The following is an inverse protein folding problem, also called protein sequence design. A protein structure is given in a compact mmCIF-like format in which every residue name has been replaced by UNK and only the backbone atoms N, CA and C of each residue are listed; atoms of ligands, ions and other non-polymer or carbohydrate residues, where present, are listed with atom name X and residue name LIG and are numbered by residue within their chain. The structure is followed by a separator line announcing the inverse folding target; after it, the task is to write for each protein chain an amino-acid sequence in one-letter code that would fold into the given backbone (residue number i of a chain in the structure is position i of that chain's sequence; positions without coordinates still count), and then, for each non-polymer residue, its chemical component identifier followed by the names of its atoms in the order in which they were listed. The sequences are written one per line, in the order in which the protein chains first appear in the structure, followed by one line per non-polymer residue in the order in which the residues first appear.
data_IF_861850351280
#
_entry.id   IF_861850351280
#
_cell.length_a   1.000
_cell.length_b   1.000
_cell.length_c   1.000
_cell.angle_alpha   90.00
_cell.angle_beta   90.00
_cell.angle_gamma   90.00
#
_symmetry.space_group_name_H-M   'P 1'
#
loop_
_entity.id
_entity.type
_entity.pdbx_description
1 polymer ?
#
# COMPACT_ATOMS: atom_id res chain seq x y z
N UNK A 1 -3.14 -17.59 13.69
CA UNK A 1 -1.86 -17.38 13.13
C UNK A 1 -0.90 -16.90 14.18
N UNK A 2 -0.22 -17.71 14.58
CA UNK A 2 0.92 -17.83 16.04
C UNK A 2 1.92 -17.27 15.07
N UNK A 3 2.49 -15.68 15.18
CA UNK A 3 3.32 -15.08 15.06
C UNK A 3 4.53 -15.56 15.97
N UNK A 4 5.82 -16.12 14.90
CA UNK A 4 7.02 -16.48 16.11
C UNK A 4 7.70 -15.89 16.72
N UNK A 5 7.76 -15.56 17.98
CA UNK A 5 8.39 -14.28 18.78
C UNK A 5 9.48 -14.62 18.77
N UNK A 6 10.48 -13.96 17.31
CA UNK A 6 11.67 -14.04 17.25
C UNK A 6 12.45 -13.20 16.43
N UNK A 7 12.05 -12.56 15.28
CA UNK A 7 12.51 -11.28 14.42
C UNK A 7 12.94 -9.81 15.08
N UNK A 8 12.88 -9.56 16.43
CA UNK A 8 12.86 -8.47 16.44
C UNK A 8 14.75 -8.01 17.16
N UNK A 9 15.36 -8.65 17.14
CA UNK A 9 16.85 -8.56 17.54
C UNK A 9 18.03 -8.41 16.42
N UNK A 10 17.89 -8.79 15.26
CA UNK A 10 18.24 -8.70 14.28
C UNK A 10 18.17 -7.14 13.60
N UNK A 11 16.63 -6.24 13.60
CA UNK A 11 17.07 -5.32 13.05
C UNK A 11 17.20 -4.12 14.11
N UNK A 12 17.74 -4.45 15.20
CA UNK A 12 18.50 -3.37 15.71
C UNK A 12 19.97 -3.49 15.58
N UNK A 13 20.46 -3.90 15.21
CA UNK A 13 21.87 -4.55 14.29
C UNK A 13 22.22 -3.48 13.11
N UNK A 14 21.28 -3.59 12.01
CA UNK A 14 21.52 -2.74 11.03
C UNK A 14 21.20 -1.77 11.30
N UNK A 15 20.59 -1.04 12.10
CA UNK A 15 19.85 0.14 12.29
C UNK A 15 21.20 0.76 13.53
N UNK A 16 21.77 0.13 14.51
CA UNK A 16 22.86 0.30 15.31
C UNK A 16 23.81 0.32 14.53
N UNK A 17 24.11 -0.35 13.27
CA UNK A 17 25.28 -0.22 12.76
C UNK A 17 24.70 0.91 11.71
N UNK A 18 24.06 1.52 10.87
CA UNK A 18 23.77 2.89 10.36
C UNK A 18 23.71 3.91 11.56
N UNK A 19 23.90 3.75 12.12
CA UNK A 19 23.76 5.18 13.82
C UNK A 19 24.97 5.14 13.96
N UNK A 20 26.12 4.01 14.35
CA UNK A 20 27.11 3.95 14.83
C UNK A 20 28.19 4.61 13.75
N UNK A 21 28.05 4.16 12.31
CA UNK A 21 28.89 4.73 11.48
C UNK A 21 28.33 6.04 11.37
N UNK A 22 26.84 6.82 11.96
CA UNK A 22 26.76 7.83 11.63
C UNK A 22 27.55 8.65 12.45
N UNK A 23 27.02 8.32 13.60
CA UNK A 23 28.28 9.24 14.81
C UNK A 23 29.80 9.11 14.07
N UNK A 24 30.50 8.02 13.79
CA UNK A 24 31.69 7.98 13.40
C UNK A 24 31.93 9.29 12.00
N UNK A 25 31.13 9.60 11.60
CA UNK A 25 31.48 9.96 10.78
C UNK A 25 31.82 11.97 10.74
N UNK A 26 30.52 12.13 11.84
CA UNK A 26 30.01 13.58 12.28
C UNK A 26 31.39 13.58 12.87
N UNK A 27 32.03 12.73 14.28
CA UNK A 27 33.00 12.74 15.11
C UNK A 27 34.62 13.27 14.02
N UNK A 28 34.37 12.70 12.69
CA UNK A 28 35.39 12.78 11.69
C UNK A 28 35.31 14.10 11.46
N UNK A 29 34.15 15.04 11.21
CA UNK A 29 34.37 15.94 10.72
C UNK A 29 34.40 17.04 11.94
N UNK A 30 34.32 17.40 13.16
CA UNK A 30 34.62 18.06 14.21
C UNK A 30 36.20 18.04 14.77
N UNK A 31 36.91 17.15 14.18
CA UNK A 31 38.36 16.70 14.67
C UNK A 31 39.69 17.57 14.06
N UNK A 32 38.99 18.89 12.96
CA UNK A 32 39.67 19.89 12.20
C UNK A 32 39.38 21.17 12.53
N UNK A 33 39.47 21.78 13.86
CA UNK A 33 39.32 22.96 14.05
C UNK A 33 40.56 23.22 15.53
N UNK A 34 41.02 23.72 15.34
CA UNK A 34 42.41 24.96 16.34
C UNK A 34 42.90 23.68 17.34
N UNK A 35 44.32 23.95 17.33
CA UNK A 35 45.22 24.05 18.44
C UNK A 35 44.86 25.62 19.32
N UNK A 36 44.89 25.13 20.17
CA UNK A 36 45.42 26.32 20.96
C UNK A 36 46.07 25.78 22.33
N UNK A 37 47.66 26.39 22.90
CA UNK A 37 48.46 25.83 24.08
C UNK A 37 47.76 26.20 25.49
N UNK A 38 48.72 25.50 26.29
CA UNK A 38 47.82 26.09 27.99
C UNK A 38 48.25 25.08 28.43
N UNK A 39 49.37 25.25 29.21
CA UNK A 39 50.34 24.92 30.30
C UNK A 39 49.89 24.69 31.37
N UNK A 40 49.43 23.54 32.28
CA UNK A 40 49.25 23.87 33.87
C UNK A 40 49.97 22.55 34.69
N UNK A 41 50.66 21.34 35.02
CA UNK A 41 51.70 21.38 36.40
C UNK A 41 50.60 20.04 36.91
N UNK A 42 51.15 19.19 36.88
CA UNK A 42 51.51 18.03 38.37
C UNK A 42 50.18 17.66 39.51
N UNK A 43 50.66 16.44 39.47
CA UNK A 43 50.75 15.33 40.80
C UNK A 43 50.60 13.87 40.72
N UNK A 44 51.48 13.69 41.97
CA UNK A 44 51.78 12.05 42.33
C UNK A 44 50.27 11.52 42.78
N UNK A 45 50.66 10.13 42.97
CA UNK A 45 51.57 8.87 43.30
C UNK A 45 50.52 7.84 43.29
N UNK A 46 50.38 6.65 43.30
CA UNK A 46 51.07 5.83 44.05
C UNK A 46 51.48 4.40 42.93
N UNK A 47 52.43 3.60 43.23
CA UNK A 47 52.55 1.99 43.09
C UNK A 47 51.80 0.66 43.32
N UNK A 48 51.66 -0.31 42.67
CA UNK A 48 52.29 -1.20 43.28
C UNK A 48 52.38 -2.59 42.14
N UNK A 49 53.19 -3.49 42.36
CA UNK A 49 53.71 -4.50 41.50
C UNK A 49 52.64 -5.54 41.41
N UNK A 50 53.40 -6.60 40.34
CA UNK A 50 52.81 -7.86 39.99
C UNK A 50 53.21 -8.54 38.98
N UNK A 51 54.72 -8.82 38.87
CA UNK A 51 55.30 -9.53 38.38
C UNK A 51 54.51 -11.05 38.09
N UNK A 52 54.13 -11.52 36.75
CA UNK A 52 53.56 -12.68 36.53
C UNK A 52 54.23 -13.40 34.97
N UNK A 53 55.71 -13.67 34.88
CA UNK A 53 56.29 -14.76 34.20
C UNK A 53 55.35 -15.57 33.16
N UNK A 54 55.09 -15.50 32.51
CA UNK A 54 54.19 -16.43 31.51
C UNK A 54 55.00 -16.99 29.88
N UNK A 55 55.22 -17.96 30.02
CA UNK A 55 55.93 -18.94 28.59
C UNK A 55 55.60 -18.66 27.59
N UNK A 56 56.18 -17.94 26.38
CA UNK A 56 55.73 -17.95 25.28
C UNK A 56 55.33 -18.86 24.59
N UNK A 57 54.20 -19.68 24.74
CA UNK A 57 53.49 -20.56 23.38
C UNK A 57 53.54 -19.93 21.93
N UNK A 58 54.52 -20.66 21.27
CA UNK A 58 53.97 -19.98 19.73
C UNK A 58 53.15 -20.98 19.46
N UNK A 59 52.29 -19.90 19.24
CA UNK A 59 50.61 -20.29 18.47
C UNK A 59 51.23 -19.66 17.26
N UNK A 60 51.35 -20.63 16.37
CA UNK A 60 51.28 -20.15 14.54
C UNK A 60 50.07 -20.02 14.49
N UNK A 61 49.61 -18.56 14.26
CA UNK A 61 48.27 -18.02 13.87
C UNK A 61 48.55 -18.14 12.50
N UNK A 62 48.06 -18.74 11.73
CA UNK A 62 47.45 -18.94 10.13
C UNK A 62 46.59 -17.51 10.07
N UNK A 63 46.97 -16.19 9.71
CA UNK A 63 46.21 -15.21 9.54
C UNK A 63 45.73 -15.80 8.26
N UNK A 64 44.39 -16.10 8.31
CA UNK A 64 43.54 -16.50 7.50
C UNK A 64 43.46 -14.77 7.30
N UNK A 65 44.05 -14.62 6.10
CA UNK A 65 43.52 -13.03 5.68
C UNK A 65 42.05 -13.02 5.11
N UNK A 66 41.42 -12.15 6.27
CA UNK A 66 40.00 -12.04 5.73
C UNK A 66 39.92 -10.88 4.59
N UNK A 67 39.41 -12.02 3.73
CA UNK A 67 39.23 -11.01 2.17
C UNK A 67 38.49 -9.84 2.86
N UNK A 68 39.00 -8.84 2.01
CA UNK A 68 38.77 -7.46 2.47
C UNK A 68 37.41 -7.03 1.49
N UNK A 69 36.32 -6.15 2.02
CA UNK A 69 35.10 -5.68 1.54
C UNK A 69 35.41 -5.09 -0.16
N UNK A 70 36.82 -4.68 -0.13
CA UNK A 70 36.96 -4.04 -1.36
C UNK A 70 37.59 -4.90 -2.75
N UNK A 71 37.61 -6.18 -2.08
CA UNK A 71 37.80 -7.54 -2.88
C UNK A 71 36.72 -7.79 -3.44
N UNK A 72 35.60 -7.50 -2.92
CA UNK A 72 34.14 -8.07 -3.58
C UNK A 72 34.00 -7.31 -4.55
N UNK A 73 33.89 -8.41 -6.24
CA UNK A 73 33.86 -7.70 -7.33
C UNK A 73 32.30 -6.70 -7.61
N UNK A 74 32.73 -5.83 -7.99
CA UNK A 74 31.48 -4.89 -8.31
C UNK A 74 30.51 -5.83 -9.38
N UNK A 75 31.04 -7.07 -9.92
CA UNK A 75 30.44 -7.71 -11.11
C UNK A 75 29.89 -8.79 -9.73
N UNK A 76 29.48 -8.96 -8.70
CA UNK A 76 29.06 -9.64 -8.17
C UNK A 76 27.86 -9.44 -7.13
N UNK A 77 27.32 -7.78 -7.61
CA UNK A 77 26.39 -6.76 -6.95
C UNK A 77 25.19 -7.22 -7.27
N UNK A 78 25.31 -8.03 -8.62
CA UNK A 78 23.93 -8.14 -9.29
C UNK A 78 23.42 -9.72 -8.81
N UNK A 79 24.61 -10.40 -9.00
CA UNK A 79 24.27 -12.11 -7.87
C UNK A 79 23.37 -11.97 -6.75
N UNK A 80 24.35 -10.81 -5.88
CA UNK A 80 23.91 -10.79 -4.40
C UNK A 80 22.34 -10.08 -4.85
N UNK A 81 22.07 -9.17 -5.18
CA UNK A 81 20.38 -8.88 -5.39
C UNK A 81 19.72 -9.85 -5.65
N UNK A 82 19.98 -10.82 -7.22
CA UNK A 82 19.23 -11.76 -7.31
C UNK A 82 18.94 -12.41 -6.11
N UNK A 83 19.85 -12.72 -4.85
CA UNK A 83 19.67 -13.49 -4.13
C UNK A 83 18.89 -12.63 -2.90
N UNK A 84 19.10 -11.52 -2.79
CA UNK A 84 18.58 -11.10 -2.01
C UNK A 84 17.02 -10.55 -1.98
N UNK A 85 16.27 -11.17 -1.80
CA UNK A 85 14.82 -10.93 -2.43
C UNK A 85 13.63 -10.18 -1.29
N UNK A 86 14.39 -10.31 -0.06
CA UNK A 86 13.56 -9.43 0.78
C UNK A 86 14.20 -8.43 1.80
N UNK A 87 14.12 -7.46 2.51
CA UNK A 87 14.42 -6.54 3.42
C UNK A 87 15.35 -7.73 4.78
N UNK A 88 14.29 -8.44 5.22
CA UNK A 88 14.90 -9.62 6.43
C UNK A 88 16.03 -10.20 5.82
N UNK A 89 15.78 -10.66 4.83
CA UNK A 89 17.56 -11.35 4.05
C UNK A 89 18.84 -10.34 3.92
N UNK A 90 17.87 -9.15 3.11
CA UNK A 90 19.11 -7.82 3.62
C UNK A 90 19.80 -7.88 4.62
N UNK A 91 19.06 -7.49 6.27
CA UNK A 91 19.13 -7.38 7.36
C UNK A 91 20.52 -8.64 7.72
N UNK A 92 19.81 -9.53 7.45
CA UNK A 92 20.11 -11.31 7.79
C UNK A 92 21.70 -10.93 7.10
N UNK A 93 21.85 -10.46 5.59
CA UNK A 93 23.46 -10.87 5.36
C UNK A 93 24.09 -9.75 5.77
N UNK A 94 23.44 -8.63 6.39
CA UNK A 94 24.76 -7.25 6.97
C UNK A 94 24.99 -7.71 8.26
N UNK A 95 23.83 -8.66 8.82
CA UNK A 95 24.23 -8.89 10.36
C UNK A 95 25.32 -10.17 10.18
N UNK A 96 25.38 -10.75 9.41
CA UNK A 96 26.36 -12.20 9.31
C UNK A 96 27.66 -11.43 9.22
N UNK A 97 27.83 -10.52 7.87
CA UNK A 97 29.02 -9.81 7.14
C UNK A 97 29.43 -8.31 7.93
N UNK A 98 29.36 -7.38 8.95
CA UNK A 98 28.96 -6.24 9.03
C UNK A 98 30.40 -5.13 8.46
N UNK A 99 31.63 -6.28 8.47
CA UNK A 99 32.27 -5.11 8.01
C UNK A 99 32.28 -5.39 6.07
N UNK A 100 31.87 -6.05 5.46
CA UNK A 100 31.84 -6.59 3.78
C UNK A 100 30.92 -5.40 3.03
N UNK A 101 30.07 -4.98 4.08
CA UNK A 101 29.21 -4.05 3.30
C UNK A 101 29.49 -2.79 3.27
N UNK A 102 30.13 -2.06 2.66
CA UNK A 102 29.83 -0.59 2.62
C UNK A 102 28.94 -0.08 1.65
N UNK A 103 29.14 1.40 1.83
CA UNK A 103 27.84 2.29 1.24
C UNK A 103 28.07 1.98 -0.54
N UNK A 104 28.78 1.94 -0.94
CA UNK A 104 29.20 1.89 -2.06
C UNK A 104 28.60 0.37 -2.86
N UNK A 105 28.80 -0.93 -2.12
CA UNK A 105 28.53 -2.03 -2.30
C UNK A 105 26.46 -2.04 -1.90
N UNK A 106 26.33 -1.85 -0.86
CA UNK A 106 24.95 -1.47 -0.36
C UNK A 106 24.10 -0.82 -1.41
N UNK A 107 24.14 0.35 -1.40
CA UNK A 107 23.24 1.43 -2.30
C UNK A 107 22.68 0.83 -3.43
N UNK A 108 23.62 0.04 -4.40
CA UNK A 108 22.69 -0.53 -5.62
C UNK A 108 22.03 -1.41 -5.22
N UNK A 109 22.68 -2.68 -4.21
CA UNK A 109 21.56 -3.38 -3.80
C UNK A 109 20.52 -3.19 -3.05
N UNK A 110 19.98 -1.87 -2.42
CA UNK A 110 19.05 -1.35 -1.73
C UNK A 110 18.21 -1.21 -2.95
N UNK A 111 18.78 -0.25 -4.20
CA UNK A 111 17.56 0.17 -4.88
C UNK A 111 17.01 -1.02 -5.91
N UNK A 112 17.64 -2.02 -6.44
CA UNK A 112 17.83 -2.83 -7.46
C UNK A 112 16.21 -3.85 -6.16
N UNK A 113 16.68 -3.85 -5.07
CA UNK A 113 15.81 -4.23 -3.78
C UNK A 113 14.40 -3.79 -3.89
N UNK A 114 14.31 -2.06 -3.82
CA UNK A 114 13.35 -1.43 -3.98
C UNK A 114 12.78 -2.04 -4.94
N UNK A 115 13.34 -1.70 -6.41
CA UNK A 115 12.32 -2.22 -7.76
C UNK A 115 11.92 -2.98 -7.84
N UNK A 116 12.61 -4.23 -7.46
CA UNK A 116 12.15 -5.71 -7.78
C UNK A 116 10.66 -6.00 -6.00
N UNK A 117 10.83 -5.06 -5.04
CA UNK A 117 10.00 -5.22 -4.58
C UNK A 117 8.41 -4.41 -4.88
N UNK A 118 8.47 -3.17 -5.06
CA UNK A 118 7.41 -2.41 -5.93
C UNK A 118 7.20 -2.73 -6.95
N UNK A 119 7.81 -3.64 -8.01
CA UNK A 119 7.47 -4.17 -9.19
C UNK A 119 6.22 -5.73 -8.63
N UNK A 120 7.17 -6.69 -7.93
CA UNK A 120 6.49 -7.45 -6.88
C UNK A 120 4.78 -7.36 -6.51
N UNK A 121 4.87 -6.51 -5.75
CA UNK A 121 3.72 -6.11 -5.23
C UNK A 121 2.67 -4.90 -5.98
N UNK A 122 3.21 -4.38 -6.82
CA UNK A 122 2.28 -3.31 -7.22
C UNK A 122 2.17 -3.55 -8.72
N UNK A 123 3.18 -4.33 -9.26
CA UNK A 123 3.36 -4.49 -10.97
C UNK A 123 3.61 -2.66 -11.27
N UNK A 124 2.77 -2.40 -12.87
CA UNK A 124 3.33 -1.52 -13.39
C UNK A 124 1.81 -0.38 -13.10
N UNK A 125 1.26 -0.79 -12.11
CA UNK A 125 0.36 0.60 -11.66
C UNK A 125 1.29 1.35 -11.00
N UNK A 126 2.51 0.93 -10.37
CA UNK A 126 3.35 2.29 -9.39
C UNK A 126 4.80 2.27 -10.05
N UNK A 127 5.25 3.04 -9.78
CA UNK A 127 6.75 3.52 -9.77
C UNK A 127 7.24 3.86 -8.71
N UNK A 128 8.73 3.68 -8.35
CA UNK A 128 9.20 3.95 -7.02
C UNK A 128 10.62 4.77 -7.88
N UNK A 129 10.08 5.91 -7.36
CA UNK A 129 11.74 7.17 -8.00
C UNK A 129 12.43 6.55 -6.55
N UNK A 130 14.05 6.80 -7.24
CA UNK A 130 14.92 6.95 -5.65
C UNK A 130 14.64 7.81 -5.52
N UNK A 131 15.14 8.40 -3.93
CA UNK A 131 15.67 9.14 -3.06
C UNK A 131 16.75 10.38 -3.88
N UNK A 132 16.16 11.16 -4.41
CA UNK A 132 17.74 12.08 -4.99
C UNK A 132 18.04 13.08 -3.71
N UNK A 133 19.46 12.21 -2.61
CA UNK A 133 19.55 12.97 -1.46
C UNK A 133 21.08 13.33 -2.12
N UNK A 134 21.81 14.32 -1.41
CA UNK A 134 23.23 14.63 -1.90
C UNK A 134 24.02 13.67 -0.79
N UNK A 135 23.59 13.12 0.12
CA UNK A 135 24.66 12.16 0.35
C UNK A 135 23.68 10.74 0.22
N UNK A 136 24.77 9.56 -0.36
CA UNK A 136 24.62 8.46 -0.44
C UNK A 136 23.72 7.64 0.91
N UNK A 137 24.21 8.35 2.42
CA UNK A 137 23.83 7.49 3.42
C UNK A 137 22.21 8.00 3.77
N UNK A 138 21.92 9.09 3.52
CA UNK A 138 20.44 9.58 3.45
C UNK A 138 19.79 8.96 2.32
N UNK A 139 20.18 8.79 1.51
CA UNK A 139 19.11 7.57 0.35
C UNK A 139 19.15 6.41 1.36
N UNK A 140 20.37 5.65 1.68
CA UNK A 140 20.41 4.29 2.34
C UNK A 140 19.07 3.95 3.79
N UNK A 141 19.41 5.32 4.11
CA UNK A 141 18.27 5.06 5.45
C UNK A 141 16.77 5.67 4.36
N UNK A 142 16.55 6.13 3.93
CA UNK A 142 15.16 6.40 3.04
C UNK A 142 14.57 5.05 2.56
N UNK A 143 15.87 4.43 1.36
CA UNK A 143 15.76 2.82 1.01
C UNK A 143 15.30 1.71 2.38
N UNK A 144 15.90 1.75 3.03
CA UNK A 144 15.91 1.22 3.64
C UNK A 144 14.90 1.32 4.76
N UNK A 145 14.07 2.62 5.08
CA UNK A 145 12.84 2.95 5.63
C UNK A 145 12.11 2.35 4.31
N UNK A 146 11.81 2.73 3.55
CA UNK A 146 10.73 2.23 2.49
C UNK A 146 10.54 0.66 2.38
N UNK A 147 11.36 0.08 2.53
CA UNK A 147 11.58 -1.18 2.22
C UNK A 147 10.95 -2.02 3.77
N UNK A 148 11.22 -1.18 4.70
CA UNK A 148 11.10 -1.94 5.77
C UNK A 148 9.02 -1.72 6.17
N UNK A 149 8.58 -0.54 5.74
CA UNK A 149 7.49 -0.23 5.23
C UNK A 149 6.47 -1.00 3.92
N UNK A 150 7.53 -1.09 3.40
CA UNK A 150 6.52 -2.26 1.92
C UNK A 150 6.30 -3.78 2.85
N UNK A 151 7.80 -4.00 3.03
CA UNK A 151 7.62 -5.56 4.03
C UNK A 151 6.67 -5.95 4.86
N UNK A 152 6.50 -4.77 6.14
CA UNK A 152 5.94 -4.51 7.56
C UNK A 152 4.29 -4.38 7.22
N UNK A 153 4.28 -3.91 5.88
CA UNK A 153 2.91 -3.00 5.46
C UNK A 153 1.74 -4.23 5.26
N UNK A 154 2.21 -5.33 5.54
CA UNK A 154 0.85 -6.64 5.35
C UNK A 154 1.18 -6.97 3.98
N UNK A 155 -0.83 -6.86 3.72
CA UNK A 155 -1.21 -7.23 2.72
C UNK A 155 -1.44 -5.95 1.10
N UNK A 156 -0.27 -5.64 0.80
CA UNK A 156 -0.41 -4.49 -0.16
C UNK A 156 -1.36 -5.09 -1.67
N UNK A 157 -1.56 -6.16 -1.77
CA UNK A 157 -2.20 -7.00 -3.21
C UNK A 157 -3.50 -6.51 -3.00
N UNK A 158 -4.23 -6.20 -1.93
CA UNK A 158 -5.58 -5.44 -1.93
C UNK A 158 -5.79 -4.06 -2.19
N UNK A 159 -4.94 -3.62 -2.36
CA UNK A 159 -4.94 -2.10 -2.75
C UNK A 159 -5.08 -2.15 -4.53
N UNK A 160 -4.95 -3.33 -4.97
CA UNK A 160 -4.23 -3.01 -6.82
C UNK A 160 -5.88 -2.22 -7.35
N UNK A 161 -7.13 -2.95 -6.78
CA UNK A 161 -8.34 -2.14 -7.50
C UNK A 161 -8.23 -1.01 -7.20
N UNK A 162 -7.72 -0.13 -5.76
CA UNK A 162 -7.25 1.00 -5.99
C UNK A 162 -6.30 1.79 -6.19
N UNK A 163 -5.12 1.00 -6.91
CA UNK A 163 -4.22 1.79 -7.88
C UNK A 163 -5.24 1.87 -9.53
N UNK A 164 -5.87 1.18 -9.42
CA UNK A 164 -6.36 1.35 -11.01
C UNK A 164 -7.22 2.33 -10.83
N UNK A 165 -7.94 2.47 -9.94
CA UNK A 165 -9.03 3.63 -9.44
C UNK A 165 -8.17 5.08 -9.71
N UNK A 166 -6.64 5.08 -8.92
CA UNK A 166 -5.56 6.13 -8.73
C UNK A 166 -5.24 6.54 -10.19
N UNK A 167 -4.64 5.51 -11.02
CA UNK A 167 -4.26 5.26 -12.28
C UNK A 167 -5.31 6.11 -13.21
N UNK A 168 -6.50 6.50 -13.12
CA UNK A 168 -7.70 6.68 -13.92
C UNK A 168 -7.41 8.60 -13.08
N UNK A 169 -7.59 8.56 -12.03
CA UNK A 169 -7.56 9.84 -11.47
C UNK A 169 -6.76 10.90 -11.36
N UNK A 170 -5.75 9.89 -11.95
CA UNK A 170 -4.35 10.74 -12.57
C UNK A 170 -3.74 11.11 -13.99
N UNK A 171 -5.13 10.74 -14.57
CA UNK A 171 -4.74 10.78 -16.11
C UNK A 171 -4.32 9.66 -16.75
N UNK A 172 -4.36 8.52 -16.55
CA UNK A 172 -3.75 7.36 -17.06
C UNK A 172 -2.01 7.31 -16.50
N UNK A 173 -1.52 7.81 -15.28
CA UNK A 173 -0.54 7.85 -15.04
C UNK A 173 0.13 7.05 -13.83
N UNK A 174 0.77 6.37 -13.70
CA UNK A 174 1.66 5.25 -12.41
C UNK A 174 1.74 6.15 -11.55
N UNK A 175 1.07 5.72 -10.20
CA UNK A 175 1.27 6.56 -9.07
C UNK A 175 2.80 6.46 -8.66
N UNK A 176 3.46 7.46 -8.73
CA UNK A 176 5.08 7.58 -8.21
C UNK A 176 5.24 7.95 -6.58
N UNK A 177 6.05 6.49 -6.04
CA UNK A 177 6.39 6.52 -4.67
C UNK A 177 7.38 7.34 -4.91
N UNK A 178 7.73 8.63 -3.84
CA UNK A 178 8.86 9.22 -3.36
C UNK A 178 8.96 9.36 -1.47
N UNK A 179 10.01 10.06 -1.33
CA UNK A 179 9.93 10.32 0.32
C UNK A 179 9.33 10.91 1.02
N UNK A 180 8.43 11.62 0.27
CA UNK A 180 7.08 12.07 0.54
C UNK A 180 5.78 11.11 1.19
N UNK A 181 5.81 10.15 0.62
CA UNK A 181 4.70 8.85 0.83
C UNK A 181 5.70 8.22 2.30
N UNK A 182 6.21 8.47 2.26
CA UNK A 182 7.07 7.28 3.36
C UNK A 182 7.04 8.01 4.45
N UNK A 183 7.39 9.44 4.48
CA UNK A 183 7.48 10.80 5.34
C UNK A 183 6.34 10.57 6.47
N UNK A 184 5.15 10.17 5.84
CA UNK A 184 3.98 10.24 6.21
C UNK A 184 3.66 9.58 7.83
N UNK A 185 4.86 8.65 7.86
CA UNK A 185 5.50 8.42 9.34
C UNK A 185 6.66 9.09 9.95
N UNK A 186 6.64 9.70 10.90
CA UNK A 186 7.52 10.05 11.41
C UNK A 186 8.21 9.29 12.11
N UNK A 187 7.95 7.86 12.35
CA UNK A 187 8.83 7.11 12.89
C UNK A 187 8.52 5.43 12.27
N UNK A 188 9.62 4.53 12.26
CA UNK A 188 8.95 3.13 12.24
C UNK A 188 8.11 2.76 13.58
N UNK A 189 7.98 2.95 14.56
CA UNK A 189 7.26 2.93 16.05
C UNK A 189 5.75 3.47 15.42
N UNK A 190 5.43 4.67 14.61
CA UNK A 190 4.05 5.20 13.93
C UNK A 190 3.41 4.63 13.12
N UNK A 191 4.70 4.19 12.47
CA UNK A 191 4.08 2.71 11.11
C UNK A 191 3.58 1.66 12.21
N UNK A 192 4.28 0.92 12.68
CA UNK A 192 3.73 -0.19 13.42
C UNK A 192 2.42 0.03 14.19
N UNK A 193 2.38 0.90 15.03
CA UNK A 193 0.96 1.43 16.22
C UNK A 193 -0.28 1.57 15.11
N UNK A 194 -0.13 1.73 13.89
CA UNK A 194 -1.26 2.30 13.40
C UNK A 194 -1.92 1.31 12.48
N UNK A 195 -3.15 1.15 12.23
CA UNK A 195 -3.57 -0.22 11.52
C UNK A 195 -3.27 -0.34 10.02
N UNK A 196 -2.85 -1.52 9.36
CA UNK A 196 -2.12 -1.87 8.15
C UNK A 196 -2.88 -1.20 7.33
N UNK A 197 -4.28 -0.95 7.17
CA UNK A 197 -5.00 -0.40 5.89
C UNK A 197 -5.21 0.92 5.43
N UNK A 198 -5.16 1.66 7.28
CA UNK A 198 -4.92 2.43 7.51
C UNK A 198 -3.24 3.47 7.08
N UNK A 199 -2.13 2.40 7.70
CA UNK A 199 -0.90 2.74 6.75
C UNK A 199 -0.71 2.81 5.43
N UNK A 200 -1.23 1.54 4.72
CA UNK A 200 -0.85 1.49 3.71
C UNK A 200 -1.78 2.78 2.81
N UNK A 201 -2.67 3.18 2.88
CA UNK A 201 -3.56 4.02 2.60
C UNK A 201 -2.85 4.96 2.42
N UNK A 202 -2.45 5.66 3.44
CA UNK A 202 -1.84 6.90 3.89
C UNK A 202 -0.66 7.08 3.08
N UNK A 203 0.10 5.94 3.17
CA UNK A 203 1.33 6.02 2.16
C UNK A 203 0.68 6.48 0.56
N UNK A 204 -0.46 5.52 0.20
CA UNK A 204 -0.42 5.79 -1.30
C UNK A 204 -0.93 6.50 -1.32
N UNK A 205 -1.49 8.10 -0.75
CA UNK A 205 -2.62 9.02 -0.66
C UNK A 205 -2.33 10.05 -0.40
N UNK A 206 -0.55 10.01 -0.23
CA UNK A 206 0.22 11.09 0.50
C UNK A 206 0.12 12.45 -0.68
N UNK A 207 0.86 12.69 -1.75
CA UNK A 207 0.84 13.47 -2.39
C UNK A 207 0.14 13.22 -3.72
N UNK A 208 -1.29 12.79 -3.66
CA UNK A 208 -2.37 12.37 -4.65
C UNK A 208 -3.20 13.47 -4.71
N UNK A 209 -3.10 15.04 -5.55
CA UNK A 209 -3.89 15.92 -5.94
C UNK A 209 -4.98 15.25 -6.19
N UNK A 210 -6.41 15.52 -5.83
CA UNK A 210 -7.57 15.51 -6.48
C UNK A 210 -7.99 17.04 -7.01
N UNK A 211 -8.99 17.19 -8.27
CA UNK A 211 -9.43 18.58 -8.56
C UNK A 211 -10.65 18.44 -8.24
N UNK A 212 -11.75 19.10 -7.55
CA UNK A 212 -12.94 19.51 -7.16
C UNK A 212 -12.96 20.78 -7.64
N UNK A 213 -14.14 20.93 -8.95
CA UNK A 213 -14.10 22.42 -9.53
C UNK A 213 -12.70 22.92 -9.74
N UNK A 214 -12.62 24.23 -9.13
CA UNK A 214 -11.32 24.95 -9.16
C UNK A 214 -10.84 24.65 -8.31
N UNK A 215 -11.06 24.12 -6.99
CA UNK A 215 -9.66 23.87 -6.19
C UNK A 215 -9.37 21.84 -6.53
N UNK A 216 -7.94 22.79 -6.02
CA UNK A 216 -6.83 21.14 -5.86
C UNK A 216 -6.47 21.25 -4.49
N UNK A 217 -6.81 19.79 -4.09
CA UNK A 217 -6.93 19.45 -2.73
C UNK A 217 -6.44 17.91 -2.53
N UNK A 218 -5.71 17.53 -1.30
CA UNK A 218 -4.97 16.08 -1.51
C UNK A 218 -5.88 15.31 -0.99
N UNK A 219 -6.18 14.55 -1.79
CA UNK A 219 -7.20 13.27 -1.72
C UNK A 219 -7.78 12.88 -0.55
N UNK A 220 -6.56 13.29 0.90
CA UNK A 220 -6.96 12.43 2.04
C UNK A 220 -7.12 14.30 3.20
N UNK A 221 -7.04 15.03 2.26
CA UNK A 221 -7.14 16.32 3.02
C UNK A 221 -8.65 16.85 3.04
N UNK A 222 -9.06 16.50 1.99
CA UNK A 222 -10.60 16.67 1.18
C UNK A 222 -11.70 15.74 1.93
N UNK A 223 -11.33 14.78 2.70
CA UNK A 223 -12.46 13.85 3.29
C UNK A 223 -12.62 14.31 4.48
N UNK A 224 -13.57 14.23 5.76
CA UNK A 224 -13.95 14.40 6.55
C UNK A 224 -13.27 12.85 7.12
N UNK A 225 -12.99 13.12 8.07
CA UNK A 225 -11.82 11.87 9.29
C UNK A 225 -12.86 11.03 9.29
N UNK A 226 -12.61 9.65 9.38
CA UNK A 226 -13.74 8.46 9.02
C UNK A 226 -12.76 7.80 10.47
N UNK A 227 -14.37 7.49 10.45
CA UNK A 227 -14.46 7.03 12.30
C UNK A 227 -14.29 4.97 11.97
N UNK A 228 -13.21 4.65 12.46
CA UNK A 228 -12.84 2.97 12.58
C UNK A 228 -13.10 2.55 13.78
N UNK A 229 -13.93 0.87 13.83
CA UNK A 229 -14.68 0.57 14.52
C UNK A 229 -13.92 -0.62 14.92
N UNK A 230 -13.75 -0.53 15.96
CA UNK A 230 -13.04 -1.94 16.72
C UNK A 230 -13.67 -3.36 16.53
N UNK A 231 -14.65 -3.43 16.56
CA UNK A 231 -15.16 -4.46 16.50
C UNK A 231 -16.24 -4.85 15.42
N UNK A 232 -16.48 -6.17 14.68
CA UNK A 232 -17.54 -5.98 13.60
C UNK A 232 -18.72 -5.44 13.37
N UNK A 233 -19.18 -4.32 12.21
CA UNK A 233 -20.46 -4.09 12.06
C UNK A 233 -21.92 -5.10 12.21
N UNK A 234 -22.45 -4.64 12.84
CA UNK A 234 -23.74 -5.30 12.74
C UNK A 234 -24.55 -5.53 11.70
N UNK A 235 -24.19 -4.75 10.53
CA UNK A 235 -24.86 -4.65 9.00
C UNK A 235 -23.96 -5.59 8.27
N UNK A 236 -22.86 -6.27 8.64
CA UNK A 236 -22.03 -7.22 7.85
C UNK A 236 -22.40 -8.68 8.58
N UNK A 237 -22.06 -9.29 7.58
CA UNK A 237 -21.76 -10.89 8.24
C UNK A 237 -20.38 -10.91 9.10
N UNK A 238 -20.71 -11.23 10.48
CA UNK A 238 -19.29 -11.36 11.26
C UNK A 238 -18.26 -12.25 10.79
N UNK A 239 -18.19 -12.86 10.22
CA UNK A 239 -17.04 -13.84 9.25
C UNK A 239 -16.31 -12.63 8.45
N UNK A 240 -16.53 -11.20 8.06
CA UNK A 240 -16.24 -10.67 6.86
C UNK A 240 -15.12 -9.64 8.10
N UNK A 241 -14.75 -9.42 9.20
CA UNK A 241 -14.34 -9.26 9.91
C UNK A 241 -12.62 -8.80 9.56
N UNK A 242 -12.18 -8.33 9.44
CA UNK A 242 -10.21 -7.88 9.35
C UNK A 242 -9.76 -6.90 10.06
N UNK A 243 -9.29 -6.94 11.32
CA UNK A 243 -8.81 -6.23 12.42
C UNK A 243 -7.63 -5.11 11.51
N UNK A 244 -7.09 -5.81 10.54
CA UNK A 244 -6.10 -4.82 9.42
C UNK A 244 -6.51 -4.26 8.45
N UNK A 245 -7.86 -4.13 8.01
CA UNK A 245 -9.00 -3.63 7.88
C UNK A 245 -10.82 -3.48 8.20
N UNK A 246 -10.25 -2.69 9.50
CA UNK A 246 -11.34 -2.67 9.95
C UNK A 246 -12.37 -1.81 9.38
N UNK A 247 -13.48 -2.31 9.54
CA UNK A 247 -14.84 -1.72 9.80
C UNK A 247 -14.69 -0.18 9.80
N UNK A 248 -15.36 1.12 9.02
CA UNK A 248 -15.65 2.05 8.82
C UNK A 248 -16.77 2.64 8.63
N UNK A 249 -16.66 4.19 9.56
CA UNK A 249 -17.78 4.67 9.48
C UNK A 249 -17.64 6.31 8.64
N UNK A 250 -18.56 6.67 7.93
CA UNK A 250 -18.19 8.36 7.33
C UNK A 250 -19.50 8.84 6.67
N UNK A 251 -19.97 9.62 7.21
CA UNK A 251 -21.27 10.54 6.63
C UNK A 251 -22.46 9.75 7.24
N UNK A 252 -22.69 8.52 8.04
CA UNK A 252 -24.08 7.45 8.19
C UNK A 252 -24.01 6.61 7.46
N UNK A 253 -23.22 6.26 6.47
CA UNK A 253 -22.77 4.83 5.70
C UNK A 253 -21.30 4.41 6.55
N UNK A 254 -21.81 3.14 6.59
CA UNK A 254 -20.66 1.90 7.14
C UNK A 254 -20.07 0.88 5.86
N UNK A 255 -19.19 0.90 6.44
CA UNK A 255 -17.98 0.18 5.20
C UNK A 255 -17.97 -1.31 6.11
N UNK A 256 -17.78 -2.36 5.31
CA UNK A 256 -17.52 -3.45 5.32
C UNK A 256 -15.57 -3.50 6.76
N UNK A 257 -14.94 -2.41 5.20
CA UNK A 257 -13.60 -2.33 5.72
C UNK A 257 -13.05 -1.12 5.32
N UNK A 258 -12.08 -0.79 5.57
CA UNK A 258 -11.58 1.04 5.36
C UNK A 258 -10.87 0.72 3.51
N UNK A 259 -10.54 -0.25 3.05
CA UNK A 259 -10.33 -0.39 1.88
C UNK A 259 -11.92 -0.38 1.34
N UNK A 260 -12.88 -0.70 1.85
CA UNK A 260 -14.40 -0.42 0.95
C UNK A 260 -14.86 1.00 1.12
N UNK A 261 -14.66 2.12 2.28
CA UNK A 261 -14.43 3.13 2.27
C UNK A 261 -13.41 4.14 1.11
N UNK A 262 -12.56 3.60 0.71
CA UNK A 262 -11.46 4.38 0.29
C UNK A 262 -12.20 4.00 -1.48
N UNK A 263 -12.04 2.72 -1.66
CA UNK A 263 -12.95 2.55 -3.08
C UNK A 263 -13.73 3.52 -3.33
N UNK A 264 -14.83 3.60 -2.76
CA UNK A 264 -16.25 4.40 -2.92
C UNK A 264 -15.92 5.98 -3.18
N UNK A 265 -14.56 6.42 -2.48
CA UNK A 265 -14.35 7.53 -2.40
C UNK A 265 -13.63 8.12 -3.39
N UNK A 266 -12.69 6.96 -3.94
CA UNK A 266 -11.89 7.13 -5.23
C UNK A 266 -12.65 7.06 -6.30
N UNK A 267 -14.37 5.84 -6.49
CA UNK A 267 -15.20 6.31 -7.19
C UNK A 267 -15.92 7.24 -7.56
N UNK A 268 -16.20 8.33 -6.05
CA UNK A 268 -17.03 9.11 -6.31
C UNK A 268 -15.68 10.33 -6.97
N UNK A 269 -14.73 10.60 -6.85
CA UNK A 269 -13.75 11.52 -7.19
C UNK A 269 -13.85 11.09 -8.85
N UNK A 270 -13.51 9.74 -9.32
CA UNK A 270 -13.59 9.63 -10.62
C UNK A 270 -15.04 10.04 -11.44
N UNK A 271 -15.69 9.74 -10.94
CA UNK A 271 -17.32 10.10 -11.21
C UNK A 271 -17.61 11.60 -11.60
N UNK A 272 -17.42 12.69 -10.37
CA UNK A 272 -17.44 13.54 -10.58
C UNK A 272 -16.26 14.79 -11.22
N UNK A 273 -15.32 14.34 -11.34
CA UNK A 273 -14.18 14.92 -11.95
C UNK A 273 -14.45 14.41 -13.74
N UNK A 274 -15.74 13.77 -14.17
CA UNK A 274 -15.85 13.26 -15.20
C UNK A 274 -14.62 12.31 -16.18
N UNK A 275 -13.60 11.22 -15.31
CA UNK A 275 -12.45 10.40 -15.75
C UNK A 275 -13.35 8.98 -15.84
N UNK A 276 -14.76 9.10 -15.71
CA UNK A 276 -15.21 7.47 -16.31
C UNK A 276 -16.36 8.29 -16.90
N UNK A 277 -17.12 7.93 -18.17
CA UNK A 277 -18.42 8.03 -19.11
C UNK A 277 -19.18 7.07 -18.36
N UNK A 278 -20.50 7.71 -18.06
CA UNK A 278 -21.38 6.79 -17.79
C UNK A 278 -22.03 6.11 -18.95
N UNK A 279 -22.24 4.90 -18.59
CA UNK A 279 -22.49 3.89 -19.82
C UNK A 279 -23.97 3.35 -19.68
N UNK A 280 -24.58 3.65 -18.65
CA UNK A 280 -25.57 2.69 -18.31
C UNK A 280 -26.04 3.00 -17.18
N UNK A 281 -28.18 3.21 -17.09
CA UNK A 281 -28.57 3.13 -16.16
C UNK A 281 -30.03 2.01 -16.14
N UNK A 282 -29.68 1.11 -14.93
CA UNK A 282 -31.43 0.46 -14.81
C UNK A 282 -32.08 0.54 -13.39
N UNK A 283 -33.08 0.97 -13.41
CA UNK A 283 -33.93 1.49 -11.72
C UNK A 283 -34.72 0.81 -12.12
N UNK A 284 -35.43 -0.03 -11.25
CA UNK A 284 -36.82 -0.37 -11.25
C UNK A 284 -37.75 -0.22 -9.71
N UNK A 285 -38.53 0.50 -9.52
CA UNK A 285 -39.46 0.72 -8.65
C UNK A 285 -40.54 -0.87 -8.27
N UNK A 286 -40.42 -1.48 -9.20
CA UNK A 286 -41.45 -2.96 -8.66
C UNK A 286 -40.43 -3.86 -8.46
N UNK A 287 -41.22 -4.35 -6.91
CA UNK A 287 -39.69 -5.28 -6.12
C UNK A 287 -40.11 -6.76 -7.11
N UNK A 288 -41.16 -6.72 -7.63
CA UNK A 288 -41.41 -8.10 -8.35
C UNK A 288 -40.78 -8.16 -9.84
N UNK A 289 -40.25 -7.20 -10.45
CA UNK A 289 -39.60 -7.48 -11.60
C UNK A 289 -38.31 -7.61 -11.67
N UNK A 290 -37.75 -8.76 -12.69
CA UNK A 290 -36.98 -9.74 -12.98
C UNK A 290 -35.80 -8.65 -12.44
N UNK A 291 -35.48 -7.21 -12.57
CA UNK A 291 -34.36 -6.50 -12.53
C UNK A 291 -34.22 -6.22 -11.26
N UNK A 292 -35.50 -5.42 -10.49
CA UNK A 292 -35.54 -5.73 -9.05
C UNK A 292 -34.83 -7.03 -8.30
N UNK A 293 -35.39 -8.19 -8.72
CA UNK A 293 -34.97 -9.16 -8.15
C UNK A 293 -33.43 -9.76 -8.30
N UNK A 294 -33.20 -9.13 -9.61
CA UNK A 294 -31.29 -9.54 -10.24
C UNK A 294 -30.71 -8.78 -9.25
N UNK A 295 -31.21 -7.53 -8.57
CA UNK A 295 -29.88 -6.73 -7.85
C UNK A 295 -30.61 -7.44 -6.66
N UNK A 296 -31.41 -7.69 -5.92
CA UNK A 296 -30.99 -8.47 -4.52
C UNK A 296 -30.31 -9.78 -4.59
N UNK A 297 -30.00 -10.36 -5.52
CA UNK A 297 -29.48 -11.55 -6.02
C UNK A 297 -27.48 -11.11 -6.08
N UNK A 298 -27.64 -10.01 -6.84
CA UNK A 298 -26.19 -9.71 -6.93
C UNK A 298 -26.35 -8.66 -5.49
N UNK A 299 -27.00 -8.52 -4.65
CA UNK A 299 -26.65 -7.61 -3.37
C UNK A 299 -26.02 -8.82 -2.09
N UNK A 300 -26.92 -9.62 -2.13
CA UNK A 300 -26.69 -11.21 -1.52
C UNK A 300 -25.69 -11.76 -1.85
N UNK A 301 -25.19 -11.71 -3.10
CA UNK A 301 -23.70 -12.90 -3.24
C UNK A 301 -22.69 -12.62 -2.23
N UNK A 302 -21.81 -12.95 -2.19
CA UNK A 302 -20.68 -13.11 -0.94
C UNK A 302 -19.49 -12.06 -2.11
N UNK A 303 -18.95 -11.48 -1.53
CA UNK A 303 -17.91 -10.33 -2.47
C UNK A 303 -16.61 -11.45 -2.91
N UNK A 304 -16.58 -12.04 -2.49
CA UNK A 304 -15.68 -13.47 -2.89
C UNK A 304 -16.07 -14.81 -3.89
N UNK A 305 -16.82 -14.10 -4.13
CA UNK A 305 -18.00 -15.26 -5.62
C UNK A 305 -17.58 -14.66 -7.14
N UNK A 306 -16.28 -15.65 -7.49
CA UNK A 306 -15.88 -15.21 -8.35
C UNK A 306 -16.18 -15.77 -9.45
N UNK A 307 -17.37 -16.62 -9.27
CA UNK A 307 -18.18 -17.35 -10.57
C UNK A 307 -19.53 -16.50 -10.46
N UNK A 308 -19.68 -15.21 -9.92
CA UNK A 308 -20.71 -14.41 -10.06
C UNK A 308 -19.82 -13.18 -10.15
N UNK A 309 -18.96 -12.46 -9.77
CA UNK A 309 -18.09 -11.25 -10.06
C UNK A 309 -17.58 -11.38 -11.39
N UNK A 310 -16.61 -12.80 -11.56
CA UNK A 310 -15.12 -13.13 -12.53
C UNK A 310 -13.80 -12.57 -12.17
N UNK A 311 -13.35 -13.55 -12.36
CA UNK A 311 -11.68 -13.64 -11.89
C UNK A 311 -11.29 -12.17 -12.05
N UNK A 312 -10.47 -11.92 -11.03
CA UNK A 312 -9.96 -10.41 -11.03
C UNK A 312 -10.94 -9.06 -10.99
N UNK A 313 -11.91 -9.43 -10.77
CA UNK A 313 -13.27 -8.26 -10.28
C UNK A 313 -13.34 -7.65 -8.53
N UNK A 314 -12.81 -6.77 -8.37
CA UNK A 314 -13.02 -6.84 -7.03
C UNK A 314 -14.57 -5.88 -6.37
N UNK A 315 -14.84 -6.12 -5.05
CA UNK A 315 -16.44 -5.84 -4.78
C UNK A 315 -16.17 -5.36 -3.21
N UNK A 316 -17.16 -3.49 -3.45
CA UNK A 316 -16.98 -3.30 -2.15
C UNK A 316 -18.57 -3.08 -1.73
N UNK A 317 -18.49 -2.98 -0.63
CA UNK A 317 -20.53 -2.91 -0.07
C UNK A 317 -19.92 -1.22 1.05
N UNK A 318 -21.17 -0.82 0.84
CA UNK A 318 -21.60 -0.24 2.02
C UNK A 318 -23.24 -0.01 2.39
N UNK A 319 -23.19 0.01 3.63
CA UNK A 319 -24.40 0.30 4.17
C UNK A 319 -24.95 1.28 4.85
N UNK A 320 -26.10 2.19 4.86
CA UNK A 320 -26.62 3.31 5.40
C UNK A 320 -27.78 2.83 6.18
N UNK A 321 -27.24 3.05 7.62
CA UNK A 321 -28.77 2.90 8.46
C UNK A 321 -29.49 3.76 9.03
N UNK A 322 -30.29 4.33 8.38
CA UNK A 322 -30.88 5.19 8.80
C UNK A 322 -32.47 4.82 8.27
N UNK A 323 -33.25 5.22 9.66
CA UNK A 323 -34.86 4.62 9.82
C UNK A 323 -35.03 3.16 9.78
N UNK A 324 -35.98 2.78 9.25
CA UNK A 324 -36.40 1.34 9.49
C UNK A 324 -35.72 0.37 7.94
N UNK A 325 -35.55 0.85 7.25
CA UNK A 325 -34.76 0.09 6.37
C UNK A 325 -33.52 0.02 5.90
N UNK A 326 -32.61 -0.87 5.62
CA UNK A 326 -31.21 -0.87 5.79
C UNK A 326 -31.00 -0.28 3.89
N UNK A 327 -30.33 0.64 3.69
CA UNK A 327 -29.74 0.89 2.16
C UNK A 327 -28.57 -0.09 2.10
N UNK A 328 -28.00 -0.42 0.85
CA UNK A 328 -27.28 -1.31 0.28
C UNK A 328 -26.49 -0.86 -0.59
N UNK A 329 -25.85 -0.10 -0.70
CA UNK A 329 -24.83 -0.09 -2.12
C UNK A 329 -23.58 -1.17 -2.04
N UNK A 330 -23.39 -1.57 -3.89
CA UNK A 330 -22.44 -2.32 -4.06
C UNK A 330 -21.72 -1.75 -5.32
N UNK A 331 -20.52 -1.28 -5.16
CA UNK A 331 -19.46 -1.36 -5.97
C UNK A 331 -18.83 -2.69 -6.36
N UNK A 332 -18.72 -2.83 -8.27
CA UNK A 332 -18.01 -4.04 -8.09
C UNK A 332 -16.77 -3.44 -9.80
N UNK A 333 -15.93 -3.06 -9.20
CA UNK A 333 -14.58 -2.63 -10.34
C UNK A 333 -13.98 -3.96 -10.83
N UNK A 334 -13.67 -3.63 -12.26
CA UNK A 334 -13.38 -4.37 -13.25
C UNK A 334 -12.24 -3.98 -13.99
N UNK A 335 -11.24 -4.12 -13.47
CA UNK A 335 -9.92 -3.55 -13.86
C UNK A 335 -8.91 -3.73 -15.03
N UNK A 336 -7.95 -3.44 -15.43
CA UNK A 336 -7.35 -3.86 -16.30
C UNK A 336 -7.33 -5.63 -16.84
N UNK A 337 -7.01 -6.31 -15.75
CA UNK A 337 -7.42 -7.23 -16.30
C UNK A 337 -8.22 -8.26 -16.60
N UNK A 338 -9.87 -7.62 -16.86
CA UNK A 338 -10.98 -8.28 -17.07
C UNK A 338 -10.89 -7.03 -18.17
N UNK A 339 -10.72 -5.85 -18.12
CA UNK A 339 -11.44 -5.06 -19.07
C UNK A 339 -9.99 -4.41 -20.26
N UNK A 340 -8.90 -5.62 -19.79
CA UNK A 340 -7.97 -5.28 -20.73
C UNK A 340 -6.92 -3.54 -20.43
N UNK A 341 -5.78 -3.54 -20.66
CA UNK A 341 -4.84 -2.95 -20.60
C UNK A 341 -5.44 -1.39 -20.08
N UNK A 342 -5.33 -0.96 -19.48
CA UNK A 342 -5.92 0.96 -19.34
C UNK A 342 -7.07 1.38 -19.43
N UNK A 343 -8.12 0.17 -19.45
CA UNK A 343 -9.58 0.32 -19.33
C UNK A 343 -9.87 -0.41 -18.45
N UNK A 344 -11.26 0.47 -17.90
CA UNK A 344 -11.42 0.14 -16.28
C UNK A 344 -13.14 0.09 -16.66
N UNK A 345 -13.82 -0.67 -15.82
CA UNK A 345 -15.53 -0.68 -15.86
C UNK A 345 -15.82 -0.63 -14.33
N UNK A 346 -17.01 0.30 -13.86
CA UNK A 346 -17.57 -0.05 -12.49
C UNK A 346 -18.65 0.08 -12.63
N UNK A 347 -19.50 -1.08 -11.80
CA UNK A 347 -21.10 -1.60 -11.53
C UNK A 347 -21.10 -0.77 -10.31
N UNK A 348 -22.15 -0.30 -9.96
CA UNK A 348 -22.93 0.61 -9.11
C UNK A 348 -24.09 -0.62 -9.17
N UNK A 349 -24.51 -1.13 -8.12
CA UNK A 349 -25.65 -1.47 -7.51
C UNK A 349 -26.24 -1.12 -6.19
N UNK A 350 -27.81 -1.16 -6.24
CA UNK A 350 -27.93 -0.07 -5.25
C UNK A 350 -28.94 -0.83 -4.81
N UNK A 351 -29.95 -0.86 -3.62
CA UNK A 351 -31.20 -1.01 -2.83
C UNK A 351 -31.07 -0.15 -1.80
N UNK A 352 -32.20 0.71 -2.38
CA UNK A 352 -33.02 2.01 -1.63
C UNK A 352 -34.14 1.57 -0.87
N UNK A 353 -34.67 0.26 -0.90
CA UNK A 353 -35.43 -0.53 -0.45
C UNK A 353 -36.73 -0.22 -1.63
N UNK A 354 -37.14 0.76 -1.73
CA UNK A 354 -38.32 1.02 -2.92
C UNK A 354 -38.17 0.96 -3.85
N UNK A 355 -36.40 1.42 -4.30
CA UNK A 355 -35.82 1.71 -5.60
C UNK A 355 -34.80 0.58 -5.59
N UNK A 356 -34.32 0.32 -6.64
CA UNK A 356 -33.54 -0.66 -6.72
C UNK A 356 -33.07 -0.27 -8.59
N UNK A 357 -31.72 -0.24 -8.53
CA UNK A 357 -30.69 0.41 -9.48
C UNK A 357 -29.52 -0.48 -9.69
N UNK A 358 -28.92 -0.75 -11.17
CA UNK A 358 -28.02 -1.00 -11.28
C UNK A 358 -27.00 0.61 -12.32
N UNK A 359 -25.89 0.67 -12.18
CA UNK A 359 -25.66 1.96 -12.72
C UNK A 359 -24.16 1.02 -13.22
N UNK A 360 -23.60 1.79 -14.67
CA UNK A 360 -22.23 1.30 -15.38
C UNK A 360 -21.78 2.47 -15.78
N UNK A 361 -20.90 2.23 -15.61
CA UNK A 361 -19.61 3.86 -16.02
C UNK A 361 -18.62 2.95 -16.05
N UNK A 362 -17.68 3.52 -17.27
CA UNK A 362 -16.73 2.94 -17.90
C UNK A 362 -15.46 4.08 -18.74
N UNK A 363 -14.46 3.25 -18.82
CA UNK A 363 -13.47 4.53 -19.05
C UNK A 363 -12.89 4.11 -20.80
N UNK A 364 -13.61 2.76 -21.36
CA UNK A 364 -13.62 2.76 -22.69
C UNK A 364 -14.48 3.84 -23.56
N UNK A 365 -13.73 3.95 -24.72
CA UNK A 365 -14.55 4.87 -25.49
C UNK A 365 -15.43 4.23 -26.27
N UNK A 366 -16.87 4.72 -26.69
CA UNK A 366 -17.79 4.37 -27.17
C UNK A 366 -16.90 3.71 -28.95
N UNK A 367 -17.76 2.73 -29.24
CA UNK A 367 -19.04 1.87 -28.68
C UNK A 367 -18.68 0.98 -27.67
N UNK A 368 -18.17 1.56 -26.82
CA UNK A 368 -18.39 0.63 -25.59
C UNK A 368 -18.56 -0.87 -25.31
N UNK A 369 -18.00 -1.83 -26.57
CA UNK A 369 -18.40 -3.19 -26.99
C UNK A 369 -17.63 -4.22 -26.02
N UNK A 370 -16.66 -4.13 -25.53
CA UNK A 370 -15.78 -4.31 -24.46
C UNK A 370 -16.64 -4.77 -23.05
N UNK A 371 -16.83 -3.30 -22.77
CA UNK A 371 -17.79 -2.70 -21.11
C UNK A 371 -19.07 -3.94 -21.25
N UNK A 372 -20.07 -3.79 -22.62
CA UNK A 372 -20.71 -4.64 -22.84
C UNK A 372 -20.72 -5.79 -22.73
N UNK A 373 -19.52 -6.33 -22.87
CA UNK A 373 -19.60 -7.84 -23.50
C UNK A 373 -19.15 -8.36 -21.43
N UNK A 374 -18.42 -7.28 -21.08
CA UNK A 374 -17.79 -8.01 -19.77
C UNK A 374 -19.06 -7.85 -18.20
N UNK A 375 -19.46 -6.86 -18.70
CA UNK A 375 -20.68 -6.08 -17.76
C UNK A 375 -21.72 -7.08 -18.08
N UNK A 376 -22.09 -7.52 -19.15
CA UNK A 376 -23.50 -8.54 -19.32
C UNK A 376 -23.10 -9.52 -18.28
N UNK A 377 -21.60 -10.46 -18.37
CA UNK A 377 -21.55 -11.83 -17.79
C UNK A 377 -21.57 -11.70 -16.02
N UNK A 378 -21.70 -10.31 -15.65
CA UNK A 378 -21.89 -10.09 -13.89
C UNK A 378 -23.38 -9.85 -14.00
N UNK A 379 -23.80 -8.95 -14.76
CA UNK A 379 -25.36 -8.76 -13.89
C UNK A 379 -26.05 -10.04 -14.77
N UNK A 380 -25.79 -10.64 -15.64
CA UNK A 380 -27.00 -11.17 -16.70
C UNK A 380 -27.61 -10.90 -17.20
N UNK A 381 -28.28 -12.17 -17.92
CA UNK A 381 -29.31 -11.44 -19.50
C UNK A 381 -30.37 -11.36 -18.89
N UNK A 382 -31.13 -11.35 -17.80
CA UNK A 382 -32.09 -10.15 -17.29
C UNK A 382 -32.03 -8.89 -16.94
N UNK A 383 -30.93 -8.47 -16.63
CA UNK A 383 -30.13 -7.05 -17.02
C UNK A 383 -29.92 -6.57 -18.19
N UNK A 384 -29.29 -7.78 -19.09
CA UNK A 384 -28.65 -7.37 -20.21
C UNK A 384 -29.05 -7.48 -21.58
N UNK A 385 -30.85 -7.74 -21.51
CA UNK A 385 -31.83 -7.64 -22.85
C UNK A 385 -32.00 -6.53 -23.19
N UNK A 386 -32.70 -5.67 -21.96
CA UNK A 386 -32.58 -4.30 -22.39
C UNK A 386 -31.99 -3.37 -22.51
N UNK A 387 -32.21 -2.40 -23.62
CA UNK A 387 -31.52 -1.78 -24.87
C UNK A 387 -30.47 -1.02 -24.05
N UNK A 388 -29.10 -0.74 -24.59
CA UNK A 388 -28.06 -0.41 -23.96
C UNK A 388 -27.89 1.15 -23.72
N UNK A 389 -29.06 1.89 -23.64
CA UNK A 389 -29.48 3.44 -23.52
C UNK A 389 -30.72 3.32 -22.21
N UNK A 390 -30.58 4.40 -21.50
CA UNK A 390 -31.21 4.49 -20.53
C UNK A 390 -32.66 4.10 -20.97
N UNK A 391 -33.39 3.11 -19.67
CA UNK A 391 -34.66 2.56 -19.66
C UNK A 391 -35.35 3.04 -18.43
N UNK A 392 -36.25 4.19 -18.16
CA UNK A 392 -36.86 4.33 -17.03
C UNK A 392 -38.14 3.63 -16.90
N UNK A 393 -38.12 2.15 -16.06
CA UNK A 393 -39.58 1.49 -15.99
C UNK A 393 -40.39 2.08 -14.91
N UNK A 394 -41.26 3.62 -15.30
CA UNK A 394 -41.88 4.00 -14.42
C UNK A 394 -43.17 3.24 -14.59
N UNK A 395 -43.74 2.09 -14.90
CA UNK A 395 -44.62 1.66 -15.43
C UNK A 395 -45.54 0.42 -14.72
N UNK A 396 -45.35 0.57 -13.03
CA UNK A 396 -46.01 0.43 -12.33
C UNK A 396 -46.76 1.18 -11.12
N UNK A 397 -47.65 2.45 -12.18
CA UNK A 397 -48.44 3.04 -11.11
C UNK A 397 -50.02 2.42 -11.61
N UNK A 398 -49.80 1.22 -11.61
CA UNK A 398 -51.39 0.34 -11.55
C UNK A 398 -52.25 0.78 -10.83
N UNK A 399 -53.59 1.51 -11.11
CA UNK A 399 -54.35 1.88 -9.83
C UNK A 399 -54.66 0.77 -9.18
#
# INVERSE_FOLDING_TARGET
MDQPPGCFAGMFNLWRWLKASLTVSQAKKESTTCNHDGAGISKTTHAANGVSTATPVNQQQQHDSAVSASDVPEEAVPTVAEYVRSYSQLEALIDAHPTQFTTAVLLPILKQLLSAVVEGIFGASVEATVPQLALDRAIMVAITRWLFMLERGGDWGRWRPHLELLYHLRGKSPLVLGDEHFSAFGSRAAFIGEREAVCQWRVLSREVNVRRGSQQMRLMDGCRLPFLLDAPSPLFPRDTFDAADPPTQLDGWTYPSYASLVAFSLFSWLRDGSYITFSRDCSSYCRASAASLRVRELLAAPQSDAAQWGSGAAVFDRKWQVWARPWHERLVVLGSEVMGQGNMAAIRVEDWGDLRSVRVFTTESAPDDRTRTTVMRVLGRQLGGKAWRMEDECGCLAM
#
